data_IF_158452056406
#
_entry.id   IF_158452056406
#
_cell.length_a   1.000
_cell.length_b   1.000
_cell.length_c   1.000
_cell.angle_alpha   90.00
_cell.angle_beta   90.00
_cell.angle_gamma   90.00
#
_symmetry.space_group_name_H-M   'P 1'
#
loop_
_entity.id
_entity.type
_entity.pdbx_description
1 polymer ?
#
# COMPACT_ATOMS: atom_id res chain seq x y z
N UNK A 1 14.12 19.13 8.78
CA UNK A 1 15.13 18.83 9.32
C UNK A 1 16.08 17.63 8.44
N UNK A 2 17.57 17.70 8.30
CA UNK A 2 18.64 16.97 8.00
C UNK A 2 18.52 15.47 8.97
N UNK A 3 19.20 14.59 8.22
CA UNK A 3 19.37 13.86 8.71
C UNK A 3 21.22 13.43 8.45
N UNK A 4 21.81 12.81 9.17
CA UNK A 4 23.18 13.06 8.52
C UNK A 4 23.75 12.21 7.48
N UNK A 5 23.64 11.61 6.87
CA UNK A 5 23.28 10.70 5.65
C UNK A 5 22.94 11.11 4.59
N UNK A 6 22.38 12.69 4.63
CA UNK A 6 21.33 13.39 3.18
C UNK A 6 21.41 14.28 2.97
N UNK A 7 21.55 15.48 2.14
CA UNK A 7 21.54 16.60 2.55
C UNK A 7 20.00 17.13 2.17
N UNK A 8 18.71 16.40 1.77
CA UNK A 8 17.64 16.72 1.79
C UNK A 8 16.98 17.08 2.97
N UNK A 9 15.98 18.09 3.32
CA UNK A 9 15.27 17.90 4.03
C UNK A 9 14.18 16.95 3.70
N UNK A 10 13.84 16.41 5.14
CA UNK A 10 13.23 15.41 5.13
C UNK A 10 11.79 15.28 5.83
N UNK A 11 10.79 14.76 6.06
CA UNK A 11 9.47 14.58 6.62
C UNK A 11 10.20 14.06 8.03
N UNK A 12 9.42 14.37 9.25
CA UNK A 12 9.62 13.92 10.69
C UNK A 12 10.04 12.53 10.98
N UNK A 13 10.69 12.14 11.96
CA UNK A 13 11.03 10.65 11.85
C UNK A 13 9.74 10.09 12.20
N UNK A 14 8.60 10.41 13.07
CA UNK A 14 7.68 9.74 13.26
C UNK A 14 6.80 9.38 12.19
N UNK A 15 7.08 10.15 11.04
CA UNK A 15 5.84 10.27 9.93
C UNK A 15 7.03 9.47 8.69
N UNK A 16 7.98 9.48 8.72
CA UNK A 16 8.91 8.64 8.28
C UNK A 16 8.57 6.90 8.71
N UNK A 17 8.28 6.68 9.53
CA UNK A 17 8.13 5.44 10.31
C UNK A 17 6.95 4.81 9.86
N UNK A 18 5.71 6.14 9.95
CA UNK A 18 4.14 5.64 9.50
C UNK A 18 4.46 5.36 8.15
N UNK A 19 4.93 6.03 7.35
CA UNK A 19 5.30 5.65 6.09
C UNK A 19 5.69 4.29 5.63
N UNK A 20 6.91 4.02 6.34
CA UNK A 20 7.56 2.98 6.25
C UNK A 20 6.58 1.36 6.90
N UNK A 21 6.16 1.98 7.91
CA UNK A 21 5.15 0.89 8.02
C UNK A 21 3.81 0.76 7.29
N UNK A 22 3.46 1.45 6.68
CA UNK A 22 1.90 1.79 5.53
C UNK A 22 2.98 0.49 4.29
N UNK A 23 4.13 1.02 4.26
CA UNK A 23 4.65 0.77 2.50
C UNK A 23 4.49 -1.14 3.32
N UNK A 24 5.77 -1.30 4.16
CA UNK A 24 5.95 -2.82 4.89
C UNK A 24 4.33 -3.83 5.34
N UNK A 25 3.19 -2.86 5.47
CA UNK A 25 2.11 -3.98 5.39
C UNK A 25 1.72 -3.98 4.50
N UNK A 26 1.19 -3.24 3.18
CA UNK A 26 0.95 -3.80 2.26
C UNK A 26 2.08 -4.71 1.49
N UNK A 27 3.15 -4.73 1.85
CA UNK A 27 4.01 -5.31 1.16
C UNK A 27 3.64 -6.59 1.38
N UNK A 28 3.66 -6.85 2.67
CA UNK A 28 3.28 -8.46 3.15
C UNK A 28 2.13 -8.86 2.88
N UNK A 29 0.94 -7.99 2.71
CA UNK A 29 -0.21 -8.56 2.53
C UNK A 29 -0.60 -8.93 0.83
N UNK A 30 0.28 -8.01 -0.32
CA UNK A 30 0.68 -8.10 -1.72
C UNK A 30 1.53 -9.67 -1.71
N UNK A 31 2.25 -10.13 -0.97
CA UNK A 31 2.93 -11.32 -0.58
C UNK A 31 1.89 -12.69 -0.57
N UNK A 32 1.11 -12.48 0.54
CA UNK A 32 0.19 -13.58 1.01
C UNK A 32 -1.37 -13.86 -0.16
N UNK A 33 -1.28 -12.37 -0.75
CA UNK A 33 -2.36 -12.70 -1.81
C UNK A 33 -1.75 -13.71 -3.25
N UNK A 34 -0.45 -13.22 -3.39
CA UNK A 34 0.05 -14.15 -3.81
C UNK A 34 -0.02 -15.62 -3.72
N UNK A 35 0.35 -16.14 -2.56
CA UNK A 35 0.43 -17.39 -2.28
C UNK A 35 -0.81 -18.14 -1.48
N UNK A 36 -2.46 -17.08 -1.49
CA UNK A 36 -3.07 -17.11 -1.55
C UNK A 36 -4.00 -17.93 -2.58
N UNK A 37 -3.86 -17.31 -4.31
CA UNK A 37 -3.74 -17.42 -5.20
C UNK A 37 -3.04 -19.07 -6.07
N UNK A 38 -1.58 -18.49 -5.01
CA UNK A 38 -1.13 -20.23 -5.99
C UNK A 38 -1.63 -21.43 -5.35
N UNK A 39 -2.45 -21.59 -3.98
CA UNK A 39 -2.73 -22.49 -3.42
C UNK A 39 -4.02 -22.84 -4.26
N UNK A 40 -4.59 -21.91 -5.06
CA UNK A 40 -6.09 -22.24 -5.78
C UNK A 40 -5.37 -22.30 -7.19
N UNK A 41 -4.23 -22.07 -7.88
CA UNK A 41 -4.42 -21.72 -9.52
C UNK A 41 -2.71 -22.84 -9.36
N UNK A 42 -2.92 -23.83 -10.11
CA UNK A 42 -1.29 -24.45 -10.07
C UNK A 42 -0.83 -24.13 -11.14
N UNK A 43 -1.28 -23.56 -12.15
CA UNK A 43 -1.06 -23.63 -13.15
C UNK A 43 -0.34 -22.42 -13.76
N UNK A 44 -0.17 -21.67 -12.61
CA UNK A 44 0.78 -20.29 -12.42
C UNK A 44 2.05 -20.28 -11.69
N UNK A 45 2.93 -19.94 -11.89
CA UNK A 45 4.42 -20.41 -11.09
C UNK A 45 4.40 -19.01 -10.12
N UNK A 46 4.82 -18.92 -8.80
CA UNK A 46 5.55 -17.22 -8.13
C UNK A 46 6.03 -16.77 -8.91
N UNK A 47 7.12 -17.26 -9.92
CA UNK A 47 7.91 -16.14 -10.56
C UNK A 47 6.93 -15.08 -11.24
N UNK A 48 5.85 -15.90 -12.04
CA UNK A 48 4.71 -14.87 -13.06
C UNK A 48 4.21 -13.99 -12.03
N UNK A 49 3.40 -14.33 -10.75
CA UNK A 49 2.59 -13.46 -9.97
C UNK A 49 3.55 -12.38 -9.30
N UNK A 50 4.75 -12.90 -8.80
CA UNK A 50 6.15 -11.81 -8.12
C UNK A 50 5.99 -10.90 -9.57
N UNK A 51 6.24 -10.78 -10.87
CA UNK A 51 6.65 -9.82 -11.63
C UNK A 51 5.28 -9.54 -12.23
N UNK A 52 3.87 -9.27 -11.86
CA UNK A 52 3.30 -8.80 -11.64
C UNK A 52 2.82 -7.58 -10.74
N UNK A 53 2.41 -6.27 -11.22
CA UNK A 53 2.11 -5.16 -10.53
C UNK A 53 0.99 -5.63 -9.60
N UNK A 54 0.63 -4.82 -8.34
CA UNK A 54 -0.58 -5.41 -7.74
C UNK A 54 -1.51 -5.12 -8.45
N UNK A 55 -1.95 -4.23 -9.04
CA UNK A 55 -3.31 -4.09 -9.93
C UNK A 55 -3.28 -5.15 -11.12
N UNK A 56 -2.57 -5.66 -11.75
CA UNK A 56 -2.54 -7.12 -12.51
C UNK A 56 -2.85 -8.38 -11.69
N UNK A 57 -2.31 -8.31 -10.58
CA UNK A 57 -2.86 -9.13 -9.29
C UNK A 57 -4.01 -9.41 -9.16
N UNK A 58 -4.82 -8.19 -9.07
CA UNK A 58 -6.64 -8.25 -9.07
C UNK A 58 -6.77 -9.01 -10.01
N UNK A 59 -6.66 -9.33 -11.33
CA UNK A 59 -7.42 -10.30 -12.00
C UNK A 59 -7.11 -11.57 -11.79
N UNK A 60 -6.34 -11.98 -11.08
CA UNK A 60 -6.22 -13.61 -10.20
C UNK A 60 -6.26 -13.98 -8.88
N UNK A 61 -7.11 -13.35 -8.48
CA UNK A 61 -7.68 -13.55 -7.60
C UNK A 61 -9.16 -13.76 -7.17
N UNK A 62 -9.86 -14.24 -8.50
CA UNK A 62 -11.00 -14.71 -8.59
C UNK A 62 -12.04 -15.80 -7.93
N UNK A 63 -11.03 -16.27 -7.44
CA UNK A 63 -11.47 -17.79 -6.52
C UNK A 63 -11.86 -16.89 -5.28
N UNK A 64 -11.47 -15.93 -4.54
CA UNK A 64 -11.57 -15.04 -3.29
C UNK A 64 -12.74 -14.19 -3.34
N UNK A 65 -13.04 -14.46 -2.34
CA UNK A 65 -14.38 -13.39 -2.08
C UNK A 65 -14.14 -12.10 -2.84
N UNK A 66 -15.57 -11.33 -2.96
CA UNK A 66 -15.77 -10.10 -3.40
C UNK A 66 -14.93 -9.05 -2.48
N UNK A 67 -15.48 -9.10 -1.39
CA UNK A 67 -14.78 -8.25 0.02
C UNK A 67 -13.36 -7.90 -0.06
N UNK A 68 -12.52 -8.97 -0.67
CA UNK A 68 -11.14 -9.46 -0.18
C UNK A 68 -10.73 -8.37 -1.75
N UNK A 69 -11.35 -8.67 -2.84
CA UNK A 69 -10.89 -8.15 -4.06
C UNK A 69 -11.46 -6.83 -4.00
N UNK A 70 -12.04 -6.46 -2.91
CA UNK A 70 -12.95 -4.81 -3.42
C UNK A 70 -11.55 -4.30 -2.18
N UNK A 71 -11.78 -4.78 -1.64
CA UNK A 71 -10.59 -3.92 -0.38
C UNK A 71 -8.77 -3.87 -0.74
N UNK A 72 -8.54 -5.06 -1.79
CA UNK A 72 -7.29 -5.02 -2.21
C UNK A 72 -7.19 -4.00 -3.27
N UNK A 73 -8.09 -4.17 -3.66
CA UNK A 73 -8.15 -3.22 -5.06
C UNK A 73 -8.17 -1.47 -4.66
N UNK A 74 -9.00 -1.31 -3.35
CA UNK A 74 -9.15 0.13 -2.65
C UNK A 74 -7.83 0.42 -2.13
N UNK A 75 -7.13 -0.62 -1.49
CA UNK A 75 -5.75 -0.73 -0.99
C UNK A 75 -4.47 -0.31 -2.70
N UNK A 76 -4.43 -0.57 -3.47
CA UNK A 76 -3.74 -0.66 -4.47
C UNK A 76 -3.74 0.70 -5.20
N UNK A 77 -5.21 1.74 -4.93
CA UNK A 77 -5.34 2.85 -5.29
C UNK A 77 -4.37 3.68 -4.19
N UNK A 78 -4.94 3.16 -2.92
CA UNK A 78 -4.03 4.24 -2.03
C UNK A 78 -2.66 3.82 -2.15
N UNK A 79 -2.20 2.73 -2.19
CA UNK A 79 -0.69 2.58 -2.17
C UNK A 79 -0.51 3.49 -3.53
N UNK A 80 -1.16 3.45 -4.59
CA UNK A 80 -0.23 4.01 -5.51
C UNK A 80 -0.30 5.47 -5.81
N UNK A 81 -1.39 6.42 -4.55
CA UNK A 81 -1.38 7.89 -4.05
C UNK A 81 0.25 8.07 -3.09
N UNK A 82 0.52 7.00 -2.56
CA UNK A 82 2.00 7.31 -2.07
C UNK A 82 2.98 6.90 -2.61
N UNK A 83 2.84 6.01 -3.55
CA UNK A 83 4.36 5.95 -4.52
C UNK A 83 4.33 7.12 -5.53
N UNK A 84 3.31 7.86 -5.75
CA UNK A 84 3.27 9.13 -6.92
C UNK A 84 2.92 10.07 -6.39
N UNK A 85 3.16 9.95 -5.05
CA UNK A 85 3.16 11.05 -4.32
C UNK A 85 4.70 12.28 -4.42
N UNK A 86 4.53 13.20 -4.20
CA UNK A 86 5.89 14.46 -4.18
C UNK A 86 5.87 14.85 -3.30
N UNK A 87 7.38 15.31 -2.45
CA UNK A 87 7.41 15.86 -1.28
C UNK A 87 7.06 17.06 -0.98
N UNK A 88 6.40 18.34 -0.47
CA UNK A 88 6.34 19.31 -0.70
C UNK A 88 6.45 20.22 0.87
N UNK A 89 6.80 21.62 1.22
CA UNK A 89 6.77 22.44 2.35
C UNK A 89 5.38 22.93 2.49
N UNK A 90 5.01 22.42 3.81
CA UNK A 90 4.23 23.23 4.54
C UNK A 90 4.16 24.37 4.84
N UNK A 91 2.87 25.26 5.16
CA UNK A 91 3.76 26.71 5.45
C UNK A 91 3.94 26.55 6.78
N UNK A 92 3.59 25.88 8.04
CA UNK A 92 4.82 25.62 9.27
C UNK A 92 5.95 24.91 8.92
N UNK A 93 6.46 24.71 7.64
CA UNK A 93 7.76 24.72 7.15
C UNK A 93 8.19 23.36 7.55
N UNK A 94 7.30 22.66 7.73
CA UNK A 94 7.33 20.88 7.79
C UNK A 94 7.19 20.24 6.21
N UNK A 95 8.03 18.80 6.21
CA UNK A 95 7.79 18.47 4.94
C UNK A 95 6.75 17.47 5.01
N UNK A 96 6.04 17.16 4.21
CA UNK A 96 5.15 15.68 3.74
C UNK A 96 4.67 15.42 2.15
N UNK A 97 4.38 14.75 2.31
CA UNK A 97 4.37 14.17 0.92
C UNK A 97 2.60 14.23 0.45
N UNK A 98 2.20 14.83 -0.80
CA UNK A 98 1.51 15.30 -1.21
C UNK A 98 0.78 14.24 -2.90
N UNK A 99 -0.27 14.47 -2.94
CA UNK A 99 -0.43 13.51 -4.16
C UNK A 99 -1.47 14.14 -5.07
N UNK A 100 -2.10 13.90 -6.28
CA UNK A 100 -2.94 14.58 -6.93
C UNK A 100 -3.63 13.11 -7.48
N UNK A 101 -5.42 13.48 -7.89
CA UNK A 101 -5.99 12.23 -8.06
C UNK A 101 -6.55 12.54 -9.54
N UNK A 102 -7.15 11.81 -10.16
CA UNK A 102 -7.36 11.87 -11.71
C UNK A 102 -7.80 13.35 -11.84
N UNK A 103 -8.49 13.73 -11.59
CA UNK A 103 -8.99 14.99 -11.77
C UNK A 103 -8.02 16.64 -10.77
N UNK A 104 -6.83 15.99 -10.91
CA UNK A 104 -5.56 17.12 -10.68
C UNK A 104 -6.34 17.74 -9.13
N UNK A 105 -7.14 17.35 -8.50
CA UNK A 105 -7.38 17.61 -7.14
C UNK A 105 -5.99 17.12 -6.53
N UNK A 106 -5.29 18.15 -5.65
CA UNK A 106 -4.40 17.62 -4.89
C UNK A 106 -4.68 17.83 -3.42
N UNK A 107 -4.24 16.69 -2.35
CA UNK A 107 -4.24 16.23 -0.85
C UNK A 107 -3.16 15.69 -0.13
N UNK A 108 -3.10 15.98 0.81
CA UNK A 108 -1.86 16.00 1.71
C UNK A 108 -2.04 14.47 2.13
N UNK A 109 -0.47 13.32 1.79
CA UNK A 109 -0.62 12.05 2.42
C UNK A 109 -0.23 12.26 3.68
N UNK A 110 -1.09 12.97 4.90
CA UNK A 110 -0.61 12.94 6.24
C UNK A 110 -1.10 11.84 6.98
N UNK A 111 -0.64 11.87 8.08
CA UNK A 111 -0.46 10.50 9.07
C UNK A 111 -1.97 9.74 9.34
N UNK A 112 -3.37 10.77 9.12
CA UNK A 112 -4.37 10.43 9.51
C UNK A 112 -4.79 9.07 8.14
N UNK A 113 -4.49 9.67 6.92
CA UNK A 113 -4.02 9.31 5.71
C UNK A 113 -3.57 7.61 5.69
N UNK A 114 -2.00 7.85 6.61
CA UNK A 114 -1.14 6.61 6.20
C UNK A 114 -2.29 5.58 7.74
N UNK A 115 -2.39 6.11 8.73
CA UNK A 115 -3.27 5.04 9.56
C UNK A 115 -4.13 4.32 9.38
N UNK A 116 -5.25 5.24 8.32
CA UNK A 116 -6.18 4.57 7.80
C UNK A 116 -6.07 3.67 6.60
N UNK A 117 -4.84 3.41 5.81
CA UNK A 117 -4.46 2.67 4.96
C UNK A 117 -3.57 1.53 5.79
N UNK A 118 -2.76 1.62 6.88
CA UNK A 118 -2.28 0.76 7.89
C UNK A 118 -3.55 -0.40 8.40
N UNK A 119 -5.04 0.86 8.97
CA UNK A 119 -5.56 0.16 9.19
C UNK A 119 -6.33 -1.07 8.14
N UNK A 120 -6.80 -0.40 6.81
CA UNK A 120 -7.41 -1.39 6.16
C UNK A 120 -6.25 -2.84 5.63
N UNK A 121 -5.33 -2.40 5.59
CA UNK A 121 -4.23 -3.43 5.35
C UNK A 121 -4.54 -4.59 6.30
N UNK A 122 -4.47 -4.39 7.78
CA UNK A 122 -4.76 -5.44 8.81
C UNK A 122 -6.21 -6.05 8.65
N UNK A 123 -7.66 -5.32 8.17
CA UNK A 123 -8.81 -5.53 7.70
C UNK A 123 -8.63 -6.89 6.92
N UNK A 124 -7.88 -6.51 6.08
CA UNK A 124 -6.81 -7.39 4.57
C UNK A 124 -6.64 -8.73 5.09
N UNK A 125 -5.60 -8.33 5.80
CA UNK A 125 -4.59 -9.77 6.13
C UNK A 125 -5.84 -10.16 7.33
N UNK A 126 -6.73 -10.02 7.89
CA UNK A 126 -7.79 -11.07 8.85
C UNK A 126 -8.88 -11.63 7.61
N UNK A 127 -9.21 -11.07 6.90
CA UNK A 127 -10.22 -11.50 5.76
C UNK A 127 -9.13 -12.71 5.25
N UNK A 128 -7.90 -12.33 4.91
CA UNK A 128 -6.94 -13.18 4.12
C UNK A 128 -6.77 -14.74 4.57
N UNK A 129 -6.79 -14.43 6.17
CA UNK A 129 -6.10 -15.59 6.79
C UNK A 129 -7.75 -16.62 7.32
N UNK A 130 -8.78 -15.58 7.64
CA UNK A 130 -9.93 -16.69 7.50
C UNK A 130 -10.14 -17.03 6.21
N UNK A 131 -9.83 -16.51 4.61
CA UNK A 131 -10.11 -17.32 3.78
C UNK A 131 -8.93 -18.28 3.76
N UNK A 132 -8.04 -18.45 3.98
CA UNK A 132 -6.80 -19.67 4.11
C UNK A 132 -7.46 -20.73 4.82
N UNK A 133 -7.98 -20.29 6.64
CA UNK A 133 -8.46 -21.07 7.49
C UNK A 133 -7.39 -21.58 8.63
N UNK A 134 -6.53 -20.78 8.65
CA UNK A 134 -5.72 -20.75 10.05
C UNK A 134 -5.86 -19.13 10.96
#
# INVERSE_FOLDING_TARGET
>A
MYESYTRQSLPSKEYREILGTAICVFNSNNAFIIENVLRYNTDITWYELMNKTSGELNKYIKCMPCCIKNLFEELVDMRNRIIHSFQCTKEDGKQILRTKDKDDYQYDIDKEYLYKFIKKNEQLSDMLHDFRGF
#
